data_IF_019091310586
#
_entry.id   IF_019091310586
#
_cell.length_a   1.000
_cell.length_b   1.000
_cell.length_c   1.000
_cell.angle_alpha   90.00
_cell.angle_beta   90.00
_cell.angle_gamma   90.00
#
_symmetry.space_group_name_H-M   'P 1'
#
loop_
_entity.id
_entity.type
_entity.pdbx_description
1 polymer ?
#
# COMPACT_ATOMS: atom_id res chain seq x y z
N UNK A 1 -22.35 30.28 -16.56
CA UNK A 1 -23.39 30.26 -16.09
C UNK A 1 -24.29 30.23 -17.31
N UNK A 2 -25.74 29.68 -17.16
CA UNK A 2 -26.42 29.40 -18.71
C UNK A 2 -27.74 30.35 -18.20
N UNK A 3 -28.01 30.93 -18.99
CA UNK A 3 -28.97 31.42 -19.51
C UNK A 3 -30.18 30.47 -19.79
N UNK A 4 -30.98 31.31 -19.12
CA UNK A 4 -32.57 30.22 -18.86
C UNK A 4 -33.56 30.27 -19.79
N UNK A 5 -33.51 31.63 -20.33
CA UNK A 5 -34.51 31.93 -21.62
C UNK A 5 -33.89 31.41 -23.28
N UNK A 6 -32.57 31.01 -23.24
CA UNK A 6 -32.31 31.01 -24.78
C UNK A 6 -30.99 30.09 -24.36
N UNK A 7 -30.83 29.60 -23.25
CA UNK A 7 -29.78 27.84 -22.59
C UNK A 7 -28.24 28.89 -22.70
N UNK A 8 -28.11 29.94 -23.77
CA UNK A 8 -27.37 30.02 -24.06
C UNK A 8 -25.82 29.70 -22.89
N UNK A 9 -24.60 29.57 -22.83
CA UNK A 9 -23.72 29.45 -21.70
C UNK A 9 -22.81 30.86 -21.72
N UNK A 10 -22.69 31.61 -20.65
CA UNK A 10 -21.73 32.46 -20.35
C UNK A 10 -20.96 32.07 -20.01
N UNK A 11 -19.85 31.63 -20.52
CA UNK A 11 -18.58 31.48 -19.78
C UNK A 11 -17.86 32.71 -18.66
N UNK A 12 -16.58 31.88 -17.90
CA UNK A 12 -15.74 32.70 -17.28
C UNK A 12 -15.17 34.23 -17.87
N UNK A 13 -15.56 35.39 -17.47
CA UNK A 13 -14.20 36.10 -17.81
C UNK A 13 -14.54 37.30 -19.12
N UNK A 14 -16.29 36.80 -19.39
CA UNK A 14 -16.96 37.58 -21.11
C UNK A 14 -17.45 39.26 -20.36
N UNK A 15 -16.91 40.02 -20.98
CA UNK A 15 -17.02 41.54 -20.63
C UNK A 15 -18.51 41.61 -21.25
N UNK A 16 -19.00 42.55 -20.16
CA UNK A 16 -20.43 42.61 -20.67
C UNK A 16 -20.60 44.66 -20.08
N UNK A 17 -20.82 45.43 -20.58
CA UNK A 17 -21.44 46.35 -20.01
C UNK A 17 -23.02 46.57 -18.84
N UNK A 18 -22.82 46.25 -17.65
CA UNK A 18 -23.37 46.58 -16.72
C UNK A 18 -23.90 47.06 -16.21
N UNK A 19 -25.34 47.55 -15.60
CA UNK A 19 -25.59 48.34 -14.50
C UNK A 19 -25.22 48.14 -13.10
N UNK A 20 -25.17 48.95 -12.22
CA UNK A 20 -24.68 48.73 -11.03
C UNK A 20 -25.94 49.52 -10.48
N UNK A 21 -26.54 48.76 -9.28
CA UNK A 21 -27.54 49.24 -8.23
C UNK A 21 -27.00 48.84 -7.28
N UNK A 22 -27.25 49.85 -5.84
CA UNK A 22 -27.64 49.45 -4.44
C UNK A 22 -28.47 48.36 -4.12
N UNK A 23 -28.22 47.16 -3.37
CA UNK A 23 -29.45 46.48 -3.48
C UNK A 23 -29.80 46.69 -2.10
N UNK A 24 -29.67 48.01 -1.08
CA UNK A 24 -30.24 48.40 0.02
C UNK A 24 -29.66 47.52 1.50
N UNK A 25 -29.09 46.32 1.02
CA UNK A 25 -28.72 45.36 1.57
C UNK A 25 -27.47 45.11 2.02
N UNK A 26 -26.68 45.31 3.64
CA UNK A 26 -25.76 45.02 3.56
C UNK A 26 -25.16 44.14 4.62
N UNK A 27 -23.77 43.21 4.44
CA UNK A 27 -23.64 41.93 5.16
C UNK A 27 -22.88 42.33 5.77
N UNK A 28 -22.90 42.98 7.52
CA UNK A 28 -22.02 43.31 8.56
C UNK A 28 -21.70 44.86 8.07
N UNK A 29 -20.18 45.64 7.28
CA UNK A 29 -20.04 46.75 6.90
C UNK A 29 -20.22 46.83 5.35
N UNK A 30 -20.42 45.89 4.63
CA UNK A 30 -20.08 45.90 3.37
C UNK A 30 -21.69 45.65 2.33
N UNK A 31 -21.49 46.65 1.60
CA UNK A 31 -22.64 46.88 0.71
C UNK A 31 -22.82 45.89 -0.30
N UNK A 32 -24.27 45.35 -0.43
CA UNK A 32 -24.16 44.16 -1.64
C UNK A 32 -24.78 45.21 -2.66
N UNK A 33 -24.20 44.63 -3.86
CA UNK A 33 -23.93 45.07 -5.12
C UNK A 33 -25.35 44.58 -5.68
N UNK A 34 -26.04 44.71 -6.56
CA UNK A 34 -27.10 44.17 -7.50
C UNK A 34 -26.62 44.92 -9.06
N UNK A 35 -25.85 44.11 -9.49
CA UNK A 35 -25.95 44.01 -10.98
C UNK A 35 -26.65 43.06 -12.74
N UNK A 36 -26.63 44.42 -13.37
CA UNK A 36 -28.11 43.95 -14.68
C UNK A 36 -27.04 44.02 -15.66
N UNK A 37 -26.92 42.82 -16.31
CA UNK A 37 -26.36 42.22 -17.86
C UNK A 37 -27.21 41.69 -18.61
N UNK A 38 -27.02 42.39 -19.88
CA UNK A 38 -28.30 41.40 -20.77
C UNK A 38 -27.09 40.25 -21.41
N UNK A 39 -28.07 39.59 -22.16
CA UNK A 39 -27.68 38.22 -22.60
C UNK A 39 -27.43 38.70 -24.07
N UNK A 40 -25.60 38.31 -24.32
CA UNK A 40 -25.64 38.51 -25.88
C UNK A 40 -26.60 37.84 -27.19
N UNK A 41 -27.18 36.59 -26.94
CA UNK A 41 -28.41 35.95 -27.85
C UNK A 41 -29.93 36.60 -28.03
N UNK A 42 -30.69 36.37 -26.51
CA UNK A 42 -31.99 36.59 -26.49
C UNK A 42 -31.94 38.49 -25.64
N UNK A 43 -30.68 38.95 -25.46
CA UNK A 43 -30.79 40.43 -24.55
C UNK A 43 -31.80 40.22 -23.21
N UNK A 44 -32.35 39.03 -22.88
CA UNK A 44 -32.79 39.23 -21.69
C UNK A 44 -31.97 39.66 -20.70
N UNK A 45 -32.18 39.94 -19.60
CA UNK A 45 -31.61 40.47 -18.17
C UNK A 45 -31.22 40.09 -17.53
N UNK A 46 -30.37 39.23 -16.70
CA UNK A 46 -29.76 38.45 -15.72
C UNK A 46 -29.54 39.55 -14.64
N UNK A 47 -29.86 39.01 -13.80
CA UNK A 47 -29.60 39.88 -12.48
C UNK A 47 -28.56 38.76 -11.37
N UNK A 48 -27.92 39.50 -10.66
CA UNK A 48 -26.53 38.88 -9.70
C UNK A 48 -26.25 39.85 -8.50
N UNK A 49 -26.35 39.05 -7.02
CA UNK A 49 -26.34 40.36 -6.11
C UNK A 49 -24.95 39.71 -5.83
N UNK A 50 -23.47 40.46 -5.25
CA UNK A 50 -22.18 39.85 -4.70
C UNK A 50 -22.92 39.29 -2.94
N UNK A 51 -22.23 38.31 -2.88
CA UNK A 51 -21.97 37.77 -1.48
C UNK A 51 -20.77 37.81 -0.97
N UNK A 52 -20.81 38.99 0.09
CA UNK A 52 -19.12 38.72 0.70
C UNK A 52 -19.04 37.65 1.74
N UNK A 53 -20.29 37.16 2.20
CA UNK A 53 -19.87 35.88 3.29
C UNK A 53 -18.71 34.92 2.58
N UNK A 54 -19.29 34.34 1.13
CA UNK A 54 -18.68 33.25 -0.15
C UNK A 54 -17.91 33.45 -0.85
N UNK A 55 -17.25 34.99 -0.58
CA UNK A 55 -16.83 35.91 -2.07
C UNK A 55 -17.30 35.38 -3.14
N UNK A 56 -18.25 34.81 -3.20
CA UNK A 56 -19.08 34.95 -4.76
C UNK A 56 -19.89 35.91 -5.22
N UNK A 57 -21.10 35.44 -6.52
CA UNK A 57 -21.97 35.73 -7.19
C UNK A 57 -23.09 35.01 -6.77
N UNK A 58 -24.88 35.39 -6.40
CA UNK A 58 -25.49 34.79 -6.31
C UNK A 58 -26.77 35.28 -7.98
N UNK A 59 -26.68 34.32 -8.64
CA UNK A 59 -27.86 34.58 -9.52
C UNK A 59 -29.60 34.71 -8.72
N UNK A 60 -30.04 35.68 -9.05
CA UNK A 60 -31.72 36.34 -8.48
C UNK A 60 -32.42 35.75 -9.86
N UNK A 61 -31.84 36.24 -11.27
CA UNK A 61 -33.23 36.27 -12.39
C UNK A 61 -32.06 36.01 -13.60
N UNK A 62 -32.82 34.64 -14.32
CA UNK A 62 -32.58 34.89 -15.78
C UNK A 62 -30.95 34.20 -15.84
N UNK A 63 -31.03 33.65 -14.74
CA UNK A 63 -29.44 32.57 -15.36
C UNK A 63 -29.63 32.06 -13.92
N UNK A 64 -29.10 30.57 -14.29
CA UNK A 64 -28.79 29.52 -13.80
C UNK A 64 -27.11 29.50 -13.25
N UNK A 65 -25.96 29.01 -12.19
CA UNK A 65 -25.35 28.79 -11.82
C UNK A 65 -24.81 27.33 -12.84
N UNK A 66 -23.45 27.28 -13.56
CA UNK A 66 -23.26 25.78 -14.38
C UNK A 66 -22.85 24.59 -12.52
N UNK A 67 -23.41 23.89 -13.08
CA UNK A 67 -23.08 22.77 -12.18
C UNK A 67 -22.01 22.31 -12.21
N UNK A 68 -21.09 22.00 -11.26
CA UNK A 68 -19.37 21.41 -11.02
C UNK A 68 -19.38 20.72 -9.33
N UNK A 69 -19.66 19.41 -10.29
CA UNK A 69 -19.35 18.17 -9.32
C UNK A 69 -18.53 18.33 -7.76
N UNK A 70 -17.38 18.84 -8.78
CA UNK A 70 -15.97 18.55 -7.50
C UNK A 70 -16.48 19.86 -5.88
N UNK A 71 -17.52 20.78 -6.55
CA UNK A 71 -17.91 21.87 -5.48
C UNK A 71 -19.58 21.15 -4.59
N UNK A 72 -19.70 19.93 -4.75
CA UNK A 72 -20.45 19.79 -4.38
C UNK A 72 -19.58 18.41 -3.32
N UNK A 73 -18.93 17.67 -4.06
CA UNK A 73 -17.76 16.57 -3.11
C UNK A 73 -17.26 17.11 -2.22
N UNK A 74 -16.43 18.91 -2.34
CA UNK A 74 -15.79 19.49 -1.14
C UNK A 74 -17.02 20.39 -0.27
N UNK A 75 -18.15 20.56 -0.55
CA UNK A 75 -19.20 20.72 0.53
C UNK A 75 -19.75 19.63 1.34
N UNK A 76 -19.89 18.50 0.54
CA UNK A 76 -20.10 16.83 1.51
C UNK A 76 -18.80 16.66 2.05
N UNK A 77 -17.40 16.49 1.83
CA UNK A 77 -16.53 16.24 2.39
C UNK A 77 -16.21 17.19 3.88
N UNK A 78 -16.36 18.42 3.51
CA UNK A 78 -16.67 19.36 4.82
C UNK A 78 -17.52 19.07 5.71
N UNK A 79 -18.62 18.78 5.31
CA UNK A 79 -19.44 18.07 6.02
C UNK A 79 -19.33 16.86 6.79
N UNK A 80 -18.83 16.24 6.21
CA UNK A 80 -18.73 14.97 6.69
C UNK A 80 -17.17 15.59 8.07
N UNK A 81 -15.99 16.20 7.58
CA UNK A 81 -15.13 16.16 8.39
C UNK A 81 -15.35 17.08 9.73
N UNK A 82 -16.52 17.93 9.44
CA UNK A 82 -17.16 18.53 10.49
C UNK A 82 -17.51 17.57 11.40
N UNK A 83 -18.65 16.95 10.93
CA UNK A 83 -19.63 15.48 12.01
C UNK A 83 -18.17 14.97 12.57
N UNK A 84 -17.14 14.43 12.21
CA UNK A 84 -16.07 13.68 12.70
C UNK A 84 -15.71 14.35 13.51
N UNK A 85 -15.29 15.69 13.19
CA UNK A 85 -14.53 16.78 14.23
C UNK A 85 -15.48 16.97 15.87
N UNK A 86 -16.47 16.85 15.58
CA UNK A 86 -18.04 17.23 16.61
C UNK A 86 -17.76 15.93 17.42
N UNK A 87 -17.86 15.01 16.82
CA UNK A 87 -18.03 13.53 17.72
C UNK A 87 -16.09 13.48 18.12
N UNK A 88 -15.28 13.22 17.71
CA UNK A 88 -14.16 13.92 18.77
C UNK A 88 -13.91 14.97 19.63
N UNK A 89 -14.74 16.21 19.56
CA UNK A 89 -14.85 16.64 20.49
C UNK A 89 -15.53 16.48 21.51
N UNK A 90 -16.08 15.51 21.26
CA UNK A 90 -17.39 15.75 22.68
C UNK A 90 -16.68 14.17 23.12
N UNK A 91 -15.33 13.58 22.95
CA UNK A 91 -14.69 12.48 23.83
C UNK A 91 -13.74 12.32 23.54
N UNK A 92 -13.07 13.56 24.08
CA UNK A 92 -11.17 13.61 24.32
C UNK A 92 -10.21 12.25 24.09
N UNK A 93 -10.88 11.27 24.82
CA UNK A 93 -10.55 9.55 24.51
C UNK A 93 -10.79 9.07 22.83
N UNK A 94 -11.92 9.40 22.25
CA UNK A 94 -11.97 8.73 21.10
C UNK A 94 -11.32 9.69 20.45
N UNK A 95 -10.62 10.51 19.93
CA UNK A 95 -10.05 11.56 19.36
C UNK A 95 -8.63 11.08 19.69
N UNK A 96 -7.94 10.54 21.11
CA UNK A 96 -6.49 9.69 20.56
C UNK A 96 -6.56 8.73 20.45
N UNK A 97 -7.88 8.12 20.63
CA UNK A 97 -7.92 6.44 19.53
C UNK A 97 -8.20 6.57 18.33
N UNK A 98 -8.70 7.51 18.26
CA UNK A 98 -8.55 7.81 16.10
C UNK A 98 -7.60 8.20 15.80
N UNK A 99 -6.58 8.95 16.60
CA UNK A 99 -5.30 9.73 16.45
C UNK A 99 -4.17 8.10 16.33
N UNK A 100 -4.14 7.44 17.01
CA UNK A 100 -3.68 6.23 17.25
C UNK A 100 -3.87 5.11 16.20
N UNK A 101 -5.02 5.09 15.91
CA UNK A 101 -5.15 3.91 14.77
C UNK A 101 -4.78 4.23 13.32
N UNK A 102 -4.92 5.88 13.12
CA UNK A 102 -5.28 6.58 12.07
C UNK A 102 -3.28 6.66 11.76
N UNK A 103 -2.53 6.74 12.69
CA UNK A 103 -0.70 7.15 12.93
C UNK A 103 -0.63 4.97 12.79
N UNK A 104 -1.18 4.25 13.40
CA UNK A 104 -1.02 2.92 12.85
C UNK A 104 -1.24 2.23 11.43
N UNK A 105 -2.37 2.65 10.57
CA UNK A 105 -2.37 2.45 9.57
C UNK A 105 -1.98 3.39 8.21
N UNK A 106 -0.91 4.42 9.06
CA UNK A 106 -0.15 5.49 7.70
C UNK A 106 1.07 4.36 8.24
N UNK A 107 1.78 3.89 9.24
CA UNK A 107 2.83 2.96 9.02
C UNK A 107 2.51 2.02 8.84
N UNK A 108 1.52 0.86 8.94
CA UNK A 108 1.10 0.10 7.80
C UNK A 108 1.24 0.15 6.51
N UNK A 109 0.81 1.56 6.10
CA UNK A 109 1.42 1.82 4.66
C UNK A 109 2.20 2.08 3.95
N UNK A 110 3.03 2.93 4.82
CA UNK A 110 4.63 2.96 4.91
C UNK A 110 5.31 1.63 4.70
N UNK A 111 5.12 0.74 5.91
CA UNK A 111 5.64 -0.16 5.41
C UNK A 111 5.64 -1.30 4.46
N UNK A 112 4.40 -0.97 3.81
CA UNK A 112 3.87 -2.22 2.96
C UNK A 112 4.17 -1.72 1.22
N UNK A 113 4.63 -0.11 1.06
CA UNK A 113 4.92 0.46 -0.01
C UNK A 113 6.72 0.55 0.40
N UNK A 114 7.17 0.27 1.16
CA UNK A 114 8.77 -0.34 1.13
C UNK A 114 9.05 -1.65 0.87
N UNK A 115 8.29 -2.45 1.56
CA UNK A 115 8.23 -3.97 0.77
C UNK A 115 7.67 -3.73 -0.70
N UNK A 116 6.92 -3.06 -1.31
CA UNK A 116 6.89 -3.40 -2.52
C UNK A 116 8.52 -2.47 -3.56
N UNK A 117 8.68 -1.55 -2.91
CA UNK A 117 9.77 -1.13 -3.87
C UNK A 117 11.28 -1.76 -3.66
N UNK A 118 11.51 -2.12 -2.21
CA UNK A 118 12.04 -3.77 -1.84
C UNK A 118 12.22 -4.88 -2.90
N UNK A 119 11.12 -4.89 -3.26
CA UNK A 119 10.30 -6.30 -4.33
C UNK A 119 10.73 -5.80 -5.64
N UNK A 120 10.38 -4.77 -5.85
CA UNK A 120 10.61 -4.41 -7.31
C UNK A 120 12.06 -3.80 -7.52
N UNK A 121 12.81 -3.31 -6.84
CA UNK A 121 14.11 -3.03 -6.93
C UNK A 121 14.78 -4.75 -6.92
N UNK A 122 14.40 -5.72 -6.39
CA UNK A 122 15.04 -6.70 -6.49
C UNK A 122 15.07 -7.19 -7.86
N UNK A 123 13.51 -7.36 -8.85
CA UNK A 123 12.86 -7.51 -9.72
C UNK A 123 13.69 -6.96 -10.78
N UNK A 124 14.01 -5.46 -10.52
CA UNK A 124 14.26 -4.59 -11.59
C UNK A 124 16.31 -5.08 -11.56
N UNK A 125 16.72 -5.64 -10.68
CA UNK A 125 17.76 -6.53 -10.83
C UNK A 125 18.02 -7.47 -11.16
N UNK A 126 17.31 -8.46 -11.39
CA UNK A 126 17.39 -9.54 -12.08
C UNK A 126 16.38 -9.92 -13.22
N UNK A 127 15.88 -8.89 -13.51
CA UNK A 127 15.49 -8.86 -14.95
C UNK A 127 14.67 -9.78 -15.10
N UNK A 128 14.14 -9.69 -16.73
CA UNK A 128 13.19 -10.63 -17.03
C UNK A 128 14.21 -11.83 -17.28
N UNK A 129 14.99 -11.94 -17.95
CA UNK A 129 15.79 -12.99 -18.27
C UNK A 129 16.51 -13.76 -16.92
N UNK A 130 16.79 -13.33 -15.95
CA UNK A 130 16.99 -13.85 -14.93
C UNK A 130 16.37 -14.35 -14.05
N UNK A 131 14.78 -14.02 -14.06
CA UNK A 131 13.41 -14.35 -13.54
C UNK A 131 13.15 -15.78 -14.09
N UNK A 132 13.39 -15.67 -15.11
CA UNK A 132 12.96 -16.97 -16.26
C UNK A 132 13.93 -17.98 -16.07
N UNK A 133 15.28 -17.69 -15.67
CA UNK A 133 16.51 -18.62 -15.50
C UNK A 133 16.35 -19.16 -14.44
N UNK A 134 15.91 -18.33 -13.41
CA UNK A 134 15.88 -18.80 -11.58
C UNK A 134 14.37 -19.73 -11.74
N UNK A 135 13.54 -19.83 -12.33
CA UNK A 135 12.16 -20.38 -12.06
C UNK A 135 12.71 -21.57 -13.10
N UNK A 136 13.54 -21.68 -14.38
CA UNK A 136 13.95 -22.60 -14.78
C UNK A 136 14.59 -23.55 -13.81
N UNK A 137 15.95 -22.83 -13.16
CA UNK A 137 16.72 -23.60 -11.92
C UNK A 137 15.73 -24.33 -10.71
N UNK A 138 14.56 -23.34 -10.22
CA UNK A 138 13.93 -24.25 -9.07
C UNK A 138 13.14 -25.22 -9.38
N UNK A 139 12.37 -25.35 -11.01
CA UNK A 139 12.26 -26.39 -11.64
C UNK A 139 12.60 -27.61 -11.98
N UNK A 140 14.13 -27.70 -12.24
CA UNK A 140 15.18 -28.50 -12.28
C UNK A 140 15.57 -28.77 -10.97
N UNK A 141 15.52 -28.04 -10.41
CA UNK A 141 15.84 -28.45 -8.31
C UNK A 141 15.38 -29.59 -7.76
N UNK A 142 13.65 -29.38 -7.87
CA UNK A 142 12.47 -30.29 -8.11
C UNK A 142 12.33 -31.30 -8.67
N UNK A 143 12.76 -31.10 -9.51
CA UNK A 143 12.75 -32.50 -10.29
C UNK A 143 14.03 -33.60 -9.77
N UNK A 144 15.15 -32.68 -9.76
CA UNK A 144 16.05 -33.27 -9.24
C UNK A 144 15.90 -34.02 -7.84
N UNK A 145 15.49 -33.24 -6.85
CA UNK A 145 14.88 -33.46 -5.58
C UNK A 145 14.46 -35.14 -5.56
N UNK A 146 13.01 -34.81 -6.34
CA UNK A 146 12.21 -35.89 -6.47
C UNK A 146 12.75 -37.43 -6.94
N UNK A 147 13.99 -37.33 -7.97
CA UNK A 147 14.71 -38.54 -8.38
C UNK A 147 15.23 -39.04 -7.31
N UNK A 148 16.30 -38.31 -6.67
CA UNK A 148 17.11 -38.63 -5.67
C UNK A 148 16.61 -39.80 -4.84
N UNK A 149 15.25 -39.08 -4.04
CA UNK A 149 14.66 -39.39 -2.85
C UNK A 149 13.67 -40.86 -3.90
N UNK A 150 13.42 -40.97 -5.38
CA UNK A 150 13.20 -42.14 -5.80
C UNK A 150 14.39 -43.38 -6.06
N UNK A 151 15.79 -42.81 -6.41
CA UNK A 151 17.07 -43.54 -6.13
C UNK A 151 17.17 -44.30 -4.95
N UNK A 152 16.60 -43.03 -3.80
CA UNK A 152 17.19 -43.57 -2.39
C UNK A 152 16.43 -44.38 -2.20
N UNK A 153 15.27 -44.91 -2.15
CA UNK A 153 14.19 -45.95 -1.97
C UNK A 153 14.62 -46.76 -2.62
N UNK A 154 14.92 -46.82 -3.96
CA UNK A 154 15.65 -48.38 -4.72
C UNK A 154 16.64 -48.64 -4.33
N UNK A 155 17.94 -47.93 -3.87
CA UNK A 155 18.85 -48.16 -3.15
C UNK A 155 18.36 -48.92 -2.21
N UNK A 156 17.83 -48.06 -1.22
CA UNK A 156 17.48 -48.91 0.08
C UNK A 156 16.79 -50.17 -0.09
N UNK A 157 16.04 -50.47 -0.94
CA UNK A 157 15.20 -51.93 -1.31
C UNK A 157 16.40 -53.07 -1.46
N UNK A 158 17.33 -52.47 -2.51
CA UNK A 158 18.39 -53.25 -2.76
C UNK A 158 19.68 -53.69 -1.93
N UNK A 159 19.65 -52.60 -0.57
CA UNK A 159 20.70 -52.79 0.38
C UNK A 159 20.29 -53.86 1.65
N UNK A 160 18.76 -53.45 1.07
CA UNK A 160 17.91 -55.20 2.50
C UNK A 160 17.81 -56.33 1.90
N UNK A 161 17.60 -56.67 0.53
CA UNK A 161 17.71 -57.78 -0.09
C UNK A 161 19.67 -58.07 0.46
N UNK A 162 20.30 -57.63 -0.30
CA UNK A 162 21.79 -57.71 -0.08
C UNK A 162 22.39 -58.40 1.44
N UNK A 163 21.82 -57.27 2.39
CA UNK A 163 21.92 -57.76 3.82
C UNK A 163 21.14 -59.00 4.29
N UNK A 164 19.78 -59.39 3.57
CA UNK A 164 19.10 -60.72 4.04
C UNK A 164 19.57 -61.99 3.45
N UNK A 165 20.08 -61.61 2.00
CA UNK A 165 21.37 -63.04 1.44
C UNK A 165 22.26 -62.92 2.43
N UNK A 166 23.42 -62.20 2.56
CA UNK A 166 24.38 -62.24 3.30
C UNK A 166 24.46 -62.28 4.86
N UNK A 167 23.44 -62.71 5.58
CA UNK A 167 22.88 -63.07 6.32
C UNK A 167 22.44 -64.25 6.49
N UNK A 168 21.60 -64.45 5.67
CA UNK A 168 21.82 -66.57 5.26
C UNK A 168 22.63 -67.17 4.54
N UNK A 169 23.94 -66.51 3.90
CA UNK A 169 25.33 -67.14 3.55
C UNK A 169 26.26 -67.10 5.30
N UNK A 170 25.84 -66.96 6.22
CA UNK A 170 26.36 -66.75 7.60
C UNK A 170 25.47 -67.64 8.64
N UNK A 171 25.00 -68.78 8.71
CA UNK A 171 25.03 -69.52 9.68
C UNK A 171 25.47 -70.87 9.15
N UNK A 172 26.88 -71.37 9.71
CA UNK A 172 27.31 -72.39 10.20
C UNK A 172 28.19 -72.22 11.54
N UNK A 173 27.98 -72.57 12.59
CA UNK A 173 28.22 -72.11 13.81
C UNK A 173 29.39 -73.07 13.87
N UNK A 174 31.00 -72.85 13.46
CA UNK A 174 32.01 -73.45 14.34
C UNK A 174 32.44 -72.69 14.39
N UNK A 175 33.05 -73.59 16.05
CA UNK A 175 34.06 -72.88 17.22
C UNK A 175 35.67 -72.92 16.81
N UNK A 176 36.38 -71.67 16.77
CA UNK A 176 37.74 -71.62 16.27
C UNK A 176 38.11 -70.44 17.25
N UNK A 177 39.26 -70.21 17.81
CA UNK A 177 39.87 -69.51 18.22
C UNK A 177 40.90 -68.73 17.55
N UNK A 178 41.06 -67.85 17.47
CA UNK A 178 41.79 -66.57 16.91
C UNK A 178 42.27 -65.05 17.56
N UNK A 179 43.03 -65.08 18.21
CA UNK A 179 43.98 -63.82 18.76
C UNK A 179 42.61 -62.42 18.77
N UNK A 180 43.14 -62.04 20.04
CA UNK A 180 42.58 -60.28 19.77
C UNK A 180 43.56 -59.56 20.01
N UNK A 181 44.17 -58.73 18.87
CA UNK A 181 45.58 -57.79 18.88
C UNK A 181 44.37 -56.26 18.91
N UNK A 182 44.78 -55.90 20.63
CA UNK A 182 44.24 -54.79 20.73
C UNK A 182 44.57 -53.37 20.18
N UNK A 183 43.91 -52.99 19.20
CA UNK A 183 43.77 -51.66 18.35
C UNK A 183 43.65 -50.55 19.21
N UNK A 184 44.21 -49.64 19.92
CA UNK A 184 44.11 -48.73 20.60
C UNK A 184 43.15 -47.82 20.28
N UNK A 185 42.12 -47.62 20.46
CA UNK A 185 41.25 -46.58 19.84
C UNK A 185 42.23 -45.00 19.73
N UNK A 186 42.30 -44.21 18.30
CA UNK A 186 42.90 -42.68 18.53
C UNK A 186 41.53 -41.82 19.36
N UNK A 187 41.36 -41.46 20.30
CA UNK A 187 40.35 -39.99 20.52
C UNK A 187 40.10 -38.96 19.68
N UNK A 188 39.04 -39.56 18.94
CA UNK A 188 38.13 -38.75 18.45
C UNK A 188 38.13 -37.12 19.13
N UNK A 189 38.92 -35.92 18.63
CA UNK A 189 38.59 -34.56 18.93
C UNK A 189 37.25 -34.21 18.29
N UNK A 190 36.41 -33.80 19.43
CA UNK A 190 35.15 -33.31 18.99
C UNK A 190 34.90 -32.47 18.20
N UNK A 191 34.33 -31.62 17.43
CA UNK A 191 34.54 -30.71 16.48
C UNK A 191 34.16 -29.54 17.72
N UNK A 192 35.07 -28.36 17.59
CA UNK A 192 34.62 -27.31 17.97
C UNK A 192 33.87 -26.71 17.21
N UNK A 193 32.33 -26.94 18.25
CA UNK A 193 31.41 -25.72 17.75
C UNK A 193 32.00 -24.35 17.86
N UNK A 194 32.28 -23.46 17.00
CA UNK A 194 32.41 -22.19 16.79
C UNK A 194 31.15 -21.42 17.11
N UNK A 195 31.12 -21.19 18.31
CA UNK A 195 29.73 -20.04 18.90
C UNK A 195 30.38 -18.92 17.83
N UNK A 196 29.31 -18.33 17.32
CA UNK A 196 29.08 -16.87 17.06
C UNK A 196 28.95 -15.79 17.85
N UNK A 197 29.81 -15.31 18.57
CA UNK A 197 29.58 -14.68 19.75
C UNK A 197 29.82 -13.33 19.06
N UNK A 198 28.58 -13.07 19.31
CA UNK A 198 27.96 -11.48 19.19
C UNK A 198 28.87 -10.79 19.62
N UNK A 199 29.96 -10.12 18.46
CA UNK A 199 30.57 -8.89 19.42
C UNK A 199 29.92 -7.58 19.29
N UNK A 200 29.45 -6.97 20.26
CA UNK A 200 28.90 -5.96 21.29
C UNK A 200 30.50 -5.42 21.26
N UNK A 201 30.66 -4.13 21.00
CA UNK A 201 31.87 -3.70 21.14
C UNK A 201 31.38 -2.29 21.90
N UNK A 202 31.56 -2.24 22.78
CA UNK A 202 31.39 -1.35 24.06
C UNK A 202 32.68 -0.21 23.99
N UNK A 203 32.51 0.96 23.18
CA UNK A 203 33.74 1.75 22.99
C UNK A 203 33.74 2.96 24.70
N UNK A 204 35.08 2.11 25.46
CA UNK A 204 35.21 3.20 26.71
C UNK A 204 35.54 4.97 26.05
N UNK A 205 34.90 5.74 26.53
CA UNK A 205 35.29 6.96 26.49
C UNK A 205 35.94 7.69 27.54
N UNK A 206 37.20 8.35 27.34
CA UNK A 206 37.74 8.85 28.46
C UNK A 206 37.00 10.02 28.61
#
# INVERSE_FOLDING_TARGET
>A
MRCNSCGEYIYKGKKFNARKEHSGEAYMSISIFRFYIRCTRCSAEITFKTDPKNADYTAERGASRNFEPWREQQKEEEEDKLARLAEEEENAMTKLENKTTNTKREMEIMDALDDIRTRNARNERIGVEGAVRHLESETQRSAIETEEDRLNRQDAEIAKTVFDKTIKTTITPTPAKSSIASFKKPKAKKPKQNGVALGIVLKKTV
#
